data_IF_339312936706
#
_entry.id   IF_339312936706
#
_cell.length_a   1.000
_cell.length_b   1.000
_cell.length_c   1.000
_cell.angle_alpha   90.00
_cell.angle_beta   90.00
_cell.angle_gamma   90.00
#
_symmetry.space_group_name_H-M   'P 1'
#
loop_
_entity.id
_entity.type
_entity.pdbx_description
1 polymer ?
#
# COMPACT_ATOMS: atom_id res chain seq x y z
N UNK A 1 -15.23 -52.31 46.20
CA UNK A 1 -15.56 -52.25 44.84
C UNK A 1 -14.80 -51.65 43.86
N UNK A 2 -14.01 -52.31 42.58
CA UNK A 2 -12.77 -51.24 41.95
C UNK A 2 -13.59 -50.92 40.66
N UNK A 3 -12.73 -49.47 40.52
CA UNK A 3 -13.38 -48.79 39.08
C UNK A 3 -11.70 -48.42 38.75
N UNK A 4 -11.24 -49.14 37.78
CA UNK A 4 -9.73 -48.77 37.18
C UNK A 4 -9.73 -47.49 36.10
N UNK A 5 -8.50 -47.24 36.62
CA UNK A 5 -7.57 -45.80 36.05
C UNK A 5 -6.90 -46.61 34.44
N UNK A 6 -7.85 -46.44 33.27
CA UNK A 6 -6.74 -46.64 32.30
C UNK A 6 -6.39 -45.26 31.53
N UNK A 7 -5.59 -44.56 31.98
CA UNK A 7 -4.05 -43.58 31.65
C UNK A 7 -3.43 -44.21 30.40
N UNK A 8 -4.21 -43.86 29.09
CA UNK A 8 -3.41 -43.76 28.05
C UNK A 8 -2.47 -42.19 27.63
N UNK A 9 -1.54 -42.44 28.22
CA UNK A 9 -0.53 -41.27 27.91
C UNK A 9 0.01 -41.44 25.97
N UNK A 10 -0.69 -40.75 24.95
CA UNK A 10 0.07 -39.98 23.82
C UNK A 10 0.79 -39.07 23.31
N UNK A 11 2.06 -39.19 23.77
CA UNK A 11 2.79 -37.86 23.34
C UNK A 11 3.53 -38.77 21.97
N UNK A 12 2.85 -37.36 21.25
CA UNK A 12 3.33 -37.17 20.11
C UNK A 12 4.30 -36.39 19.81
N UNK A 13 5.43 -36.26 19.64
CA UNK A 13 6.60 -35.09 19.79
C UNK A 13 6.69 -35.17 18.43
N UNK A 14 6.06 -33.97 17.53
CA UNK A 14 6.74 -33.78 16.37
C UNK A 14 7.22 -32.41 16.16
N UNK A 15 8.91 -33.20 16.40
CA UNK A 15 10.20 -32.48 16.16
C UNK A 15 10.31 -32.20 14.21
N UNK A 16 10.11 -31.03 14.05
CA UNK A 16 10.46 -30.26 12.65
C UNK A 16 11.94 -29.85 12.86
N UNK A 17 12.65 -30.88 11.68
CA UNK A 17 13.96 -30.60 12.22
C UNK A 17 14.60 -29.71 10.76
N UNK A 18 14.17 -28.20 10.94
CA UNK A 18 14.17 -27.49 9.74
C UNK A 18 15.93 -27.34 9.49
N UNK A 19 16.67 -28.01 8.61
CA UNK A 19 18.06 -27.67 8.19
C UNK A 19 18.44 -27.02 7.00
N UNK A 20 18.77 -25.92 7.32
CA UNK A 20 18.99 -24.79 6.17
C UNK A 20 20.54 -24.77 5.93
N UNK A 21 20.74 -25.42 4.95
CA UNK A 21 21.99 -25.25 4.34
C UNK A 21 22.06 -23.57 3.66
N UNK A 22 23.47 -23.49 3.77
CA UNK A 22 23.82 -21.95 3.18
C UNK A 22 23.96 -22.70 1.58
N UNK A 23 23.69 -20.81 0.81
CA UNK A 23 24.24 -20.81 0.02
C UNK A 23 26.12 -20.42 -0.31
N UNK A 24 26.95 -21.01 -0.74
CA UNK A 24 28.15 -20.67 -1.13
C UNK A 24 28.16 -19.46 -2.31
N UNK A 25 28.48 -18.18 -1.70
CA UNK A 25 28.70 -17.19 -2.81
C UNK A 25 30.29 -17.36 -3.44
N UNK A 26 30.49 -17.59 -4.46
CA UNK A 26 31.63 -17.86 -5.24
C UNK A 26 31.62 -16.44 -5.74
N UNK A 27 33.29 -16.04 -5.39
CA UNK A 27 32.98 -14.28 -5.94
C UNK A 27 34.01 -14.61 -6.88
N UNK A 28 34.32 -13.86 -8.30
CA UNK A 28 35.32 -13.48 -9.15
C UNK A 28 34.62 -13.46 -10.84
N UNK A 29 35.31 -12.91 -11.88
CA UNK A 29 36.52 -11.88 -11.55
C UNK A 29 35.82 -10.72 -12.40
N UNK A 30 36.23 -9.71 -12.28
CA UNK A 30 36.82 -8.20 -13.13
C UNK A 30 37.98 -8.05 -13.90
N UNK A 31 37.32 -8.36 -15.38
CA UNK A 31 38.28 -8.27 -16.57
C UNK A 31 37.97 -6.51 -17.19
N UNK A 32 38.64 -5.77 -16.96
CA UNK A 32 38.95 -4.52 -16.87
C UNK A 32 40.20 -4.51 -17.66
N UNK A 33 40.08 -4.28 -19.46
CA UNK A 33 40.84 -4.17 -20.16
C UNK A 33 40.60 -2.65 -21.77
N UNK A 34 41.68 -1.87 -21.89
CA UNK A 34 42.00 -0.93 -22.97
C UNK A 34 41.17 0.17 -22.94
N UNK A 35 41.24 1.20 -22.50
CA UNK A 35 41.17 2.60 -23.34
C UNK A 35 42.79 2.76 -23.95
N UNK A 36 43.14 2.81 -25.35
CA UNK A 36 44.18 3.65 -25.82
C UNK A 36 44.18 4.68 -26.34
N UNK A 37 44.89 5.23 -26.64
CA UNK A 37 45.07 6.76 -26.88
C UNK A 37 45.28 6.88 -28.15
N UNK A 38 44.51 7.55 -28.81
CA UNK A 38 45.00 8.52 -30.05
C UNK A 38 45.10 9.75 -30.18
N UNK A 39 46.15 10.69 -29.77
CA UNK A 39 46.68 11.73 -30.55
C UNK A 39 46.70 12.15 -31.90
N UNK A 40 46.05 13.04 -32.34
CA UNK A 40 46.44 13.52 -33.51
C UNK A 40 46.15 15.00 -33.44
N UNK A 41 47.24 15.74 -33.39
CA UNK A 41 47.58 17.30 -33.40
C UNK A 41 47.71 18.16 -34.89
N UNK A 42 46.95 18.58 -34.93
CA UNK A 42 46.80 19.65 -36.27
C UNK A 42 46.66 21.28 -35.68
N UNK A 43 47.55 21.79 -36.61
CA UNK A 43 48.27 23.46 -35.96
C UNK A 43 46.99 24.29 -36.67
N UNK A 44 46.90 25.43 -35.60
CA UNK A 44 46.04 26.76 -36.18
C UNK A 44 46.87 27.54 -37.14
N UNK A 45 45.71 27.94 -38.35
CA UNK A 45 46.21 29.30 -38.45
C UNK A 45 44.90 30.27 -38.04
N UNK A 46 44.79 31.32 -37.45
CA UNK A 46 44.02 32.61 -37.53
C UNK A 46 44.05 33.50 -38.44
N UNK A 47 42.88 33.59 -38.86
CA UNK A 47 42.91 35.33 -39.90
C UNK A 47 42.02 36.27 -38.69
N UNK A 48 42.36 37.42 -38.98
CA UNK A 48 42.22 38.30 -37.80
C UNK A 48 40.90 39.33 -38.67
N UNK A 49 39.69 39.31 -39.00
CA UNK A 49 38.66 40.15 -39.07
C UNK A 49 36.96 39.86 -38.54
N UNK A 50 36.87 40.15 -37.16
CA UNK A 50 35.86 40.02 -37.14
C UNK A 50 35.67 40.64 -35.49
N UNK A 51 35.80 41.56 -35.05
CA UNK A 51 35.31 42.25 -34.00
C UNK A 51 34.32 42.41 -33.98
N UNK A 52 32.97 42.29 -33.41
CA UNK A 52 31.86 43.49 -32.50
C UNK A 52 30.54 42.23 -32.64
N UNK A 53 30.37 41.18 -32.63
CA UNK A 53 28.59 40.72 -32.41
C UNK A 53 29.25 39.40 -31.93
N UNK A 54 29.85 38.91 -30.69
CA UNK A 54 29.54 37.94 -29.94
C UNK A 54 29.47 37.65 -28.93
N UNK A 55 29.50 38.58 -27.89
CA UNK A 55 29.25 38.85 -26.73
C UNK A 55 28.17 38.58 -26.24
N UNK A 56 27.10 38.79 -27.22
CA UNK A 56 25.75 38.19 -26.18
C UNK A 56 24.99 36.56 -26.51
N UNK A 57 25.74 36.02 -27.48
CA UNK A 57 25.45 34.45 -27.67
C UNK A 57 25.77 33.44 -26.00
N UNK A 58 26.93 33.83 -25.74
CA UNK A 58 27.44 33.39 -24.54
C UNK A 58 26.69 33.06 -23.31
N UNK A 59 25.80 33.72 -22.97
CA UNK A 59 25.13 34.57 -21.34
C UNK A 59 23.84 33.21 -21.65
N UNK A 60 23.02 33.24 -23.28
CA UNK A 60 21.76 32.60 -23.74
C UNK A 60 22.37 30.64 -23.38
N UNK A 61 23.23 30.45 -23.83
CA UNK A 61 23.67 29.08 -23.74
C UNK A 61 24.19 28.63 -22.39
N UNK A 62 24.20 29.39 -21.64
CA UNK A 62 25.03 28.89 -20.06
C UNK A 62 23.29 28.61 -19.28
N UNK A 63 22.43 29.82 -19.84
CA UNK A 63 21.25 29.68 -19.05
C UNK A 63 20.35 28.38 -19.43
N UNK A 64 20.54 27.71 -20.63
CA UNK A 64 19.80 26.58 -20.57
C UNK A 64 20.64 25.24 -20.77
N UNK A 65 21.80 25.39 -20.31
CA UNK A 65 22.58 24.25 -20.05
C UNK A 65 22.05 23.76 -18.41
N UNK A 66 21.70 25.36 -17.81
CA UNK A 66 21.43 25.37 -16.31
C UNK A 66 19.88 24.87 -16.18
N UNK A 67 19.48 25.24 -16.92
CA UNK A 67 17.78 24.71 -17.28
C UNK A 67 17.14 23.40 -17.34
N UNK A 68 18.24 22.44 -18.52
CA UNK A 68 18.22 21.43 -18.58
C UNK A 68 19.02 20.75 -17.65
N UNK A 69 19.91 21.07 -16.67
CA UNK A 69 20.22 20.16 -15.48
C UNK A 69 19.61 20.00 -14.51
N UNK A 70 18.82 21.08 -14.14
CA UNK A 70 17.63 21.15 -13.12
C UNK A 70 16.35 20.36 -13.30
N UNK A 71 15.82 20.41 -14.29
CA UNK A 71 15.14 19.64 -15.20
C UNK A 71 15.64 17.93 -14.93
N UNK A 72 16.41 17.83 -15.44
CA UNK A 72 17.13 16.43 -15.40
C UNK A 72 17.15 15.56 -14.13
N UNK A 73 17.66 16.94 -13.13
CA UNK A 73 17.51 16.21 -11.65
C UNK A 73 16.26 16.07 -10.78
N UNK A 74 15.78 16.83 -11.24
CA UNK A 74 14.17 16.60 -10.94
C UNK A 74 13.27 15.49 -11.32
N UNK A 75 13.85 15.03 -12.77
CA UNK A 75 12.83 13.77 -13.23
C UNK A 75 13.92 12.66 -12.38
N UNK A 76 15.01 12.63 -12.15
CA UNK A 76 15.51 11.35 -11.78
C UNK A 76 15.23 11.35 -9.77
N UNK A 77 15.08 12.67 -9.21
CA UNK A 77 14.23 12.53 -8.06
C UNK A 77 12.98 12.33 -7.99
N UNK A 78 12.40 12.26 -8.87
CA UNK A 78 11.02 11.78 -8.78
C UNK A 78 10.92 10.41 -9.15
N UNK A 79 11.49 10.05 -10.39
CA UNK A 79 11.62 8.44 -10.56
C UNK A 79 12.42 7.47 -9.05
N UNK A 80 13.40 8.39 -8.25
CA UNK A 80 13.68 7.59 -7.20
C UNK A 80 12.84 7.57 -6.18
N UNK A 81 11.97 8.65 -6.11
CA UNK A 81 10.61 8.40 -5.05
C UNK A 81 9.42 7.40 -4.96
N UNK A 82 9.38 7.47 -6.46
CA UNK A 82 8.48 6.13 -7.04
C UNK A 82 8.68 4.77 -6.97
N UNK A 83 10.13 4.83 -7.29
CA UNK A 83 10.37 3.13 -6.64
C UNK A 83 10.50 2.59 -5.69
N UNK A 84 10.80 4.14 -4.30
CA UNK A 84 11.39 4.05 -3.06
C UNK A 84 9.86 3.70 -2.33
N UNK A 85 8.47 4.26 -3.27
CA UNK A 85 7.23 3.95 -2.99
C UNK A 85 6.54 2.40 -3.40
N UNK A 86 7.00 2.27 -4.08
CA UNK A 86 6.76 0.57 -4.79
C UNK A 86 7.24 -0.71 -4.24
N UNK A 87 8.90 -0.48 -3.56
CA UNK A 87 9.43 -0.90 -2.63
C UNK A 87 8.65 -1.05 -1.33
N UNK A 88 8.66 -0.02 -1.11
CA UNK A 88 7.72 -0.28 0.38
C UNK A 88 6.07 -0.69 0.74
N UNK A 89 5.32 -0.67 -0.67
CA UNK A 89 4.01 -1.37 -0.77
C UNK A 89 4.04 -2.84 -0.73
N UNK A 90 4.96 -3.14 -1.95
CA UNK A 90 5.75 -4.65 -2.05
C UNK A 90 5.81 -5.07 -0.83
N UNK A 91 6.90 -4.39 -0.04
CA UNK A 91 7.07 -4.90 1.38
C UNK A 91 6.25 -4.69 2.59
N UNK A 92 5.45 -4.13 2.62
CA UNK A 92 4.44 -3.97 3.31
C UNK A 92 3.30 -4.98 2.91
N UNK A 93 2.82 -5.36 1.77
CA UNK A 93 1.74 -6.74 1.66
C UNK A 93 3.04 -8.17 2.05
N UNK A 94 4.23 -7.91 1.75
CA UNK A 94 4.64 -9.30 1.98
C UNK A 94 4.90 -9.42 3.86
N UNK A 95 4.92 -8.34 4.46
CA UNK A 95 4.67 -8.52 5.88
C UNK A 95 3.20 -8.61 6.78
N UNK A 96 2.40 -8.03 5.62
CA UNK A 96 0.65 -8.25 5.92
C UNK A 96 0.42 -9.92 5.65
N UNK A 97 0.96 -10.30 5.14
CA UNK A 97 0.83 -11.69 4.73
C UNK A 97 1.64 -12.67 5.40
N UNK A 98 3.19 -12.64 6.17
CA UNK A 98 3.57 -13.17 7.58
C UNK A 98 2.26 -12.50 8.74
N UNK A 99 2.03 -11.86 8.79
CA UNK A 99 1.17 -11.40 10.24
C UNK A 99 0.01 -12.05 10.02
N UNK A 100 -0.38 -12.05 8.96
CA UNK A 100 -1.70 -12.86 8.52
C UNK A 100 -1.39 -14.53 9.42
N UNK A 101 -0.47 -14.94 8.79
CA UNK A 101 -0.34 -16.43 8.96
C UNK A 101 -0.10 -16.46 10.32
N UNK A 102 0.90 -15.81 10.80
CA UNK A 102 1.48 -15.63 12.45
C UNK A 102 0.07 -15.91 13.09
N UNK A 103 -1.09 -14.88 12.53
CA UNK A 103 -2.38 -14.71 13.57
C UNK A 103 -3.21 -15.90 13.46
N UNK A 104 -3.20 -16.94 12.10
CA UNK A 104 -3.81 -17.85 11.82
C UNK A 104 -3.24 -18.75 12.92
N UNK A 105 -2.22 -19.20 12.97
CA UNK A 105 -1.43 -20.04 13.75
C UNK A 105 -1.77 -20.01 15.30
N UNK A 106 -1.45 -18.92 16.05
CA UNK A 106 -1.75 -18.15 17.45
C UNK A 106 -3.34 -19.14 17.27
N UNK A 107 -4.17 -18.25 16.38
CA UNK A 107 -5.79 -18.75 16.75
C UNK A 107 -6.09 -20.50 16.80
N UNK A 108 -5.19 -21.30 15.70
CA UNK A 108 -5.37 -22.25 15.80
C UNK A 108 -4.85 -22.71 16.66
N UNK A 109 -3.84 -22.23 17.74
CA UNK A 109 -3.47 -23.08 19.04
C UNK A 109 -4.54 -22.69 20.26
N UNK A 110 -5.25 -21.75 19.71
CA UNK A 110 -6.37 -20.80 21.05
C UNK A 110 -7.46 -21.88 20.93
N UNK A 111 -7.96 -22.07 19.46
CA UNK A 111 -9.03 -23.09 18.95
C UNK A 111 -8.30 -24.54 19.70
N UNK A 112 -7.38 -25.01 19.90
CA UNK A 112 -7.31 -26.82 20.56
C UNK A 112 -7.08 -26.66 21.57
N UNK A 113 -7.67 -25.55 22.64
CA UNK A 113 -7.32 -25.35 23.94
C UNK A 113 -8.62 -24.72 24.18
N UNK A 114 -9.92 -24.37 23.55
CA UNK A 114 -11.00 -23.73 23.84
C UNK A 114 -12.08 -25.09 24.84
N UNK A 115 -12.36 -25.23 25.69
CA UNK A 115 -12.92 -26.35 26.69
C UNK A 115 -13.87 -26.53 26.16
N UNK A 116 -14.49 -28.08 25.60
CA UNK A 116 -15.75 -28.46 25.31
C UNK A 116 -17.09 -27.75 26.15
N UNK A 117 -17.32 -26.89 25.85
CA UNK A 117 -18.66 -26.20 26.57
C UNK A 117 -19.88 -25.99 25.75
N UNK A 118 -20.87 -26.95 26.34
CA UNK A 118 -22.29 -26.72 25.50
C UNK A 118 -23.05 -25.21 25.73
N UNK A 119 -22.31 -24.17 25.72
CA UNK A 119 -23.20 -22.82 26.24
C UNK A 119 -22.82 -21.89 24.63
N UNK A 120 -23.91 -21.23 24.47
CA UNK A 120 -23.96 -20.11 23.20
C UNK A 120 -23.37 -19.33 23.08
N UNK A 121 -22.56 -19.16 24.24
CA UNK A 121 -21.62 -18.01 23.49
C UNK A 121 -20.16 -18.33 23.23
N UNK A 122 -19.90 -19.70 24.16
CA UNK A 122 -18.74 -20.32 23.50
C UNK A 122 -18.86 -21.18 22.27
N UNK A 123 -20.18 -21.37 21.92
CA UNK A 123 -20.34 -21.30 20.66
C UNK A 123 -20.00 -20.01 19.35
N UNK A 124 -20.77 -19.08 19.81
CA UNK A 124 -20.37 -17.91 18.97
C UNK A 124 -19.25 -17.25 19.18
N UNK A 125 -18.38 -17.82 20.44
CA UNK A 125 -16.88 -17.39 20.36
C UNK A 125 -16.07 -18.27 19.11
N UNK A 126 -16.46 -19.49 19.26
CA UNK A 126 -16.03 -20.42 17.91
C UNK A 126 -16.22 -20.18 16.81
N UNK A 127 -17.47 -19.50 16.51
CA UNK A 127 -17.91 -18.92 15.42
C UNK A 127 -17.16 -17.98 14.72
N UNK A 128 -16.71 -17.21 15.59
CA UNK A 128 -15.95 -15.78 15.46
C UNK A 128 -14.53 -15.98 15.18
N UNK A 129 -14.03 -17.02 16.05
CA UNK A 129 -12.67 -17.50 15.82
C UNK A 129 -12.49 -18.59 14.08
N UNK A 130 -13.51 -19.22 13.99
CA UNK A 130 -13.32 -19.72 12.69
C UNK A 130 -13.30 -18.69 11.47
N UNK A 131 -14.51 -17.73 11.34
CA UNK A 131 -14.77 -16.77 10.69
C UNK A 131 -13.27 -15.38 10.62
N UNK A 132 -12.34 -15.59 11.49
CA UNK A 132 -11.45 -14.67 11.77
C UNK A 132 -10.00 -15.64 10.94
N UNK A 133 -10.00 -16.91 11.41
CA UNK A 133 -9.14 -17.84 10.70
C UNK A 133 -8.90 -17.87 9.46
N UNK A 134 -10.07 -18.35 8.39
CA UNK A 134 -10.81 -18.00 7.22
C UNK A 134 -9.98 -16.49 6.88
N UNK A 135 -10.50 -15.60 7.05
CA UNK A 135 -10.39 -14.27 6.45
C UNK A 135 -8.32 -13.54 7.34
N UNK A 136 -7.50 -14.29 7.80
CA UNK A 136 -6.40 -14.68 7.98
C UNK A 136 -5.36 -15.10 7.05
N UNK A 137 -6.43 -16.37 6.43
CA UNK A 137 -5.75 -17.40 5.88
C UNK A 137 -5.85 -16.81 4.06
N UNK A 138 -6.98 -16.26 3.85
CA UNK A 138 -7.52 -15.46 2.64
C UNK A 138 -6.34 -14.15 2.48
N UNK A 139 -6.45 -13.41 3.78
CA UNK A 139 -5.69 -12.47 3.88
C UNK A 139 -4.84 -12.85 3.20
N UNK A 140 -3.86 -13.25 3.95
CA UNK A 140 -2.28 -13.47 4.04
C UNK A 140 -1.99 -14.33 2.24
N UNK A 141 -2.88 -15.11 1.60
CA UNK A 141 -2.98 -15.26 0.70
C UNK A 141 -2.99 -14.43 -0.44
N UNK A 142 -3.88 -13.32 -0.15
CA UNK A 142 -4.34 -12.13 -1.16
C UNK A 142 -2.73 -11.37 -0.78
N UNK A 143 -2.35 -11.11 0.23
CA UNK A 143 -1.51 -10.60 0.26
C UNK A 143 -0.20 -10.85 -0.17
N UNK A 144 0.40 -12.07 -0.06
CA UNK A 144 1.24 -12.88 -1.34
C UNK A 144 1.03 -12.84 -2.18
N UNK A 145 -0.14 -12.86 -3.19
CA UNK A 145 -0.24 -12.58 -4.64
C UNK A 145 -0.24 -11.50 -4.73
N UNK A 146 -0.44 -10.55 -3.90
CA UNK A 146 -0.75 -9.16 -4.30
C UNK A 146 1.06 -8.25 -4.36
N UNK A 147 1.90 -9.15 -2.93
CA UNK A 147 3.33 -8.71 -3.54
C UNK A 147 3.99 -9.41 -4.56
N UNK A 148 3.39 -10.42 -5.42
CA UNK A 148 4.01 -11.13 -6.38
C UNK A 148 3.44 -10.46 -7.86
N UNK A 149 2.08 -9.89 -7.65
CA UNK A 149 1.82 -9.51 -8.48
C UNK A 149 2.54 -7.58 -8.97
N UNK A 150 2.74 -6.99 -7.78
CA UNK A 150 3.18 -5.97 -7.74
C UNK A 150 4.89 -5.85 -7.93
N UNK A 151 5.64 -7.55 -8.20
CA UNK A 151 6.78 -7.85 -8.46
C UNK A 151 7.23 -7.69 -10.08
N UNK A 152 5.66 -8.20 -10.62
CA UNK A 152 5.81 -8.40 -12.00
C UNK A 152 5.16 -7.07 -13.39
N UNK A 153 5.13 -6.24 -12.42
CA UNK A 153 4.80 -5.08 -12.83
C UNK A 153 5.85 -4.29 -12.83
N UNK A 154 6.17 -3.28 -14.74
CA UNK A 154 7.29 -3.15 -15.08
C UNK A 154 7.23 -1.29 -13.84
N UNK A 155 8.26 -0.72 -14.02
CA UNK A 155 8.32 0.73 -13.45
C UNK A 155 7.80 1.63 -14.01
N UNK A 156 7.27 1.44 -15.08
CA UNK A 156 6.39 2.37 -16.07
C UNK A 156 4.61 2.74 -15.48
N UNK A 157 3.99 1.07 -15.19
CA UNK A 157 3.26 0.24 -15.15
C UNK A 157 2.85 0.59 -13.99
N UNK A 158 3.73 0.41 -13.18
CA UNK A 158 3.06 1.02 -11.33
C UNK A 158 3.01 2.39 -11.28
N UNK A 159 3.90 2.89 -11.67
CA UNK A 159 3.91 4.62 -11.85
C UNK A 159 2.59 5.24 -11.72
N UNK A 160 1.89 4.58 -13.23
CA UNK A 160 0.28 4.60 -13.48
C UNK A 160 -0.37 4.53 -12.50
N UNK A 161 -0.52 3.35 -12.03
CA UNK A 161 -1.02 2.66 -11.05
C UNK A 161 -1.32 3.36 -9.60
N UNK A 162 -0.05 3.59 -9.15
CA UNK A 162 -0.11 4.74 -7.95
C UNK A 162 -0.65 6.02 -8.20
N UNK A 163 -0.25 6.21 -9.57
CA UNK A 163 -0.89 8.04 -9.77
C UNK A 163 -2.68 7.92 -9.61
N UNK A 164 -3.11 6.79 -10.17
CA UNK A 164 -4.23 6.42 -10.35
C UNK A 164 -4.63 6.19 -8.91
N UNK A 165 -4.23 5.49 -8.07
CA UNK A 165 -4.80 4.70 -6.94
C UNK A 165 -4.74 6.37 -6.29
N UNK A 166 -3.48 6.92 -6.20
CA UNK A 166 -3.74 8.39 -5.37
C UNK A 166 -4.88 9.19 -5.57
N UNK A 167 -5.15 9.57 -7.17
CA UNK A 167 -6.15 10.11 -7.30
C UNK A 167 -7.52 9.74 -6.70
N UNK A 168 -8.06 8.14 -7.25
CA UNK A 168 -9.18 7.78 -6.60
C UNK A 168 -9.31 7.47 -4.91
N UNK A 169 -8.44 8.02 -4.00
CA UNK A 169 -8.23 8.28 -2.37
C UNK A 169 -8.64 9.56 -2.13
N UNK A 170 -7.77 10.03 -3.23
CA UNK A 170 -8.19 11.69 -2.75
C UNK A 170 -9.96 11.76 -3.45
N UNK A 171 -10.08 11.17 -4.53
CA UNK A 171 -11.29 11.93 -4.98
C UNK A 171 -12.74 11.22 -4.47
N UNK A 172 -12.09 10.32 -3.44
CA UNK A 172 -13.09 9.27 -2.44
C UNK A 172 -13.11 9.79 -1.00
N UNK A 173 -12.37 10.60 -0.56
CA UNK A 173 -12.10 12.18 0.17
C UNK A 173 -12.99 12.82 0.19
N UNK A 174 -12.49 13.92 -1.09
CA UNK A 174 -13.23 14.90 -1.60
C UNK A 174 -14.76 15.18 -2.02
N UNK A 175 -15.21 14.19 -2.35
CA UNK A 175 -16.74 13.97 -2.94
C UNK A 175 -17.17 13.88 -1.47
N UNK A 176 -16.74 13.05 -0.59
CA UNK A 176 -17.26 13.15 1.18
C UNK A 176 -17.02 14.60 1.68
N UNK A 177 -16.61 15.30 1.53
CA UNK A 177 -15.99 17.37 1.73
C UNK A 177 -16.98 17.84 1.04
N UNK A 178 -17.33 17.60 -0.40
CA UNK A 178 -18.11 18.18 -1.19
C UNK A 178 -19.80 18.20 -0.78
N UNK A 179 -20.14 17.20 -0.15
CA UNK A 179 -21.58 17.07 0.17
C UNK A 179 -21.55 17.16 1.12
N UNK A 180 -20.63 17.70 2.09
CA UNK A 180 -20.66 18.00 4.10
C UNK A 180 -21.40 19.40 3.76
N UNK A 181 -20.73 20.00 2.42
CA UNK A 181 -20.52 22.03 2.19
C UNK A 181 -22.54 21.99 1.29
N UNK A 182 -22.63 21.16 0.08
CA UNK A 182 -23.76 21.00 0.09
C UNK A 182 -25.01 20.79 0.47
N UNK A 183 -25.21 20.79 1.90
CA UNK A 183 -26.12 20.67 2.97
C UNK A 183 -26.48 21.70 3.45
N UNK A 184 -25.62 22.85 3.60
CA UNK A 184 -25.88 24.08 3.96
C UNK A 184 -25.65 25.46 3.18
N UNK A 185 -25.81 25.22 1.89
CA UNK A 185 -25.79 26.36 0.95
C UNK A 185 -27.10 25.93 -0.12
N UNK A 186 -28.38 25.73 0.00
CA UNK A 186 -28.92 25.56 -0.84
C UNK A 186 -30.23 26.65 -0.48
N UNK A 187 -29.88 28.23 -0.81
CA UNK A 187 -30.99 29.33 -1.08
C UNK A 187 -30.44 30.07 -1.76
N UNK A 188 -30.48 30.17 -3.62
CA UNK A 188 -30.59 31.60 -4.16
C UNK A 188 -29.50 31.35 -5.52
N UNK A 189 -30.46 31.04 -6.44
CA UNK A 189 -30.17 31.71 -8.27
C UNK A 189 -29.11 30.84 -8.74
N UNK A 190 -30.06 30.39 -10.15
CA UNK A 190 -29.88 30.34 -11.42
C UNK A 190 -30.86 31.18 -12.40
N UNK A 191 -29.98 31.77 -13.15
CA UNK A 191 -30.90 32.46 -14.28
C UNK A 191 -30.84 31.68 -15.62
N UNK A 192 -32.40 31.41 -15.98
CA UNK A 192 -32.11 30.74 -17.11
C UNK A 192 -31.76 32.12 -18.19
N UNK A 193 -31.06 31.52 -19.00
CA UNK A 193 -30.79 32.09 -20.42
C UNK A 193 -30.82 31.40 -21.68
N UNK A 194 -31.98 32.00 -22.43
CA UNK A 194 -32.22 31.52 -23.57
C UNK A 194 -31.40 31.41 -24.97
N UNK A 195 -31.19 30.61 -25.55
CA UNK A 195 -30.31 31.03 -27.04
C UNK A 195 -29.89 29.55 -27.96
N UNK A 196 -30.69 28.58 -28.63
CA UNK A 196 -31.04 29.34 -30.02
C UNK A 196 -30.51 28.83 -31.05
N UNK A 197 -31.10 27.64 -32.06
CA UNK A 197 -30.64 27.34 -33.22
C UNK A 197 -29.39 27.07 -33.91
N UNK A 198 -29.39 26.09 -33.98
CA UNK A 198 -28.11 25.66 -35.04
C UNK A 198 -28.04 24.00 -35.43
N UNK A 199 -28.94 23.54 -36.36
CA UNK A 199 -28.61 22.62 -36.85
C UNK A 199 -28.00 21.84 -38.42
N UNK A 200 -26.90 21.05 -37.37
CA UNK A 200 -25.84 20.43 -38.51
C UNK A 200 -26.24 19.02 -38.28
N UNK A 201 -26.58 18.01 -39.12
CA UNK A 201 -27.10 16.70 -38.78
C UNK A 201 -25.90 15.73 -39.39
N UNK A 202 -24.50 15.23 -38.74
CA UNK A 202 -23.67 14.20 -39.25
C UNK A 202 -24.16 13.07 -39.60
N UNK A 203 -23.91 12.57 -40.33
CA UNK A 203 -23.94 11.42 -40.91
C UNK A 203 -23.79 10.06 -39.73
N UNK A 204 -24.63 9.13 -39.96
CA UNK A 204 -24.94 8.01 -38.93
C UNK A 204 -23.91 6.94 -39.90
N UNK A 205 -22.84 7.21 -39.77
CA UNK A 205 -21.74 5.95 -40.07
C UNK A 205 -21.62 4.91 -38.53
N UNK A 206 -21.99 3.59 -38.56
CA UNK A 206 -21.90 2.63 -37.53
C UNK A 206 -21.09 3.30 -35.68
N UNK A 207 -22.12 3.84 -35.52
CA UNK A 207 -21.74 4.45 -33.86
C UNK A 207 -22.12 3.30 -32.93
N UNK A 208 -21.19 2.42 -32.96
CA UNK A 208 -21.38 1.09 -31.97
C UNK A 208 -20.15 0.27 -32.29
N UNK A 209 -19.18 1.37 -31.61
CA UNK A 209 -18.79 0.25 -30.30
C UNK A 209 -17.75 1.09 -29.57
N UNK A 210 -17.63 2.30 -29.29
CA UNK A 210 -16.38 2.99 -28.12
C UNK A 210 -16.85 3.48 -26.84
N UNK A 211 -18.45 3.09 -26.54
CA UNK A 211 -18.35 3.34 -25.34
C UNK A 211 -18.68 2.46 -24.27
N UNK A 212 -18.77 1.12 -25.34
CA UNK A 212 -18.87 -0.07 -24.44
C UNK A 212 -17.07 -0.81 -24.12
N UNK A 213 -16.39 -0.14 -24.75
CA UNK A 213 -14.67 -0.48 -24.13
C UNK A 213 -14.40 0.09 -23.33
N UNK A 214 -15.21 1.77 -23.06
CA UNK A 214 -14.48 2.56 -22.08
C UNK A 214 -15.19 2.33 -20.75
N UNK A 215 -16.53 1.09 -20.95
CA UNK A 215 -17.53 0.72 -19.74
C UNK A 215 -16.06 -0.43 -19.23
N UNK A 216 -16.04 -1.13 -20.00
CA UNK A 216 -15.12 -2.20 -19.71
C UNK A 216 -13.63 -1.96 -18.94
N UNK A 217 -13.19 -0.90 -19.49
CA UNK A 217 -11.63 -0.30 -18.69
C UNK A 217 -11.96 0.15 -17.85
N UNK A 218 -13.12 0.57 -17.31
CA UNK A 218 -13.36 1.13 -15.98
C UNK A 218 -13.88 0.33 -15.05
N UNK A 219 -14.76 -0.94 -15.80
CA UNK A 219 -14.59 -1.81 -14.42
C UNK A 219 -13.37 -2.78 -14.26
N UNK A 220 -12.49 -3.08 -15.57
CA UNK A 220 -11.32 -3.63 -14.99
C UNK A 220 -10.43 -2.85 -13.92
N UNK A 221 -10.26 -1.96 -14.32
CA UNK A 221 -9.86 -0.60 -12.80
C UNK A 221 -9.88 -0.87 -12.00
N UNK A 222 -11.25 -0.76 -11.74
CA UNK A 222 -12.23 -0.55 -10.52
C UNK A 222 -11.86 -2.28 -9.89
N UNK A 223 -11.94 -3.19 -10.58
CA UNK A 223 -11.46 -4.77 -9.74
C UNK A 223 -10.41 -4.59 -10.19
N UNK A 224 -9.47 -4.17 -10.44
CA UNK A 224 -7.71 -4.40 -10.00
C UNK A 224 -7.89 -4.00 -8.93
N UNK A 225 -7.97 -2.25 -8.28
CA UNK A 225 -8.26 -1.58 -7.01
C UNK A 225 -9.07 -2.25 -6.27
N UNK A 226 -9.91 -2.95 -6.55
CA UNK A 226 -10.68 -3.69 -5.51
C UNK A 226 -10.07 -5.00 -4.74
N UNK A 227 -9.21 -5.53 -6.31
CA UNK A 227 -8.68 -6.53 -5.66
C UNK A 227 -7.24 -6.06 -4.70
N UNK A 228 -6.10 -5.28 -5.39
CA UNK A 228 -5.41 -5.08 -3.85
C UNK A 228 -5.60 -4.41 -3.38
N UNK A 229 -6.82 -3.66 -2.63
CA UNK A 229 -7.11 -3.12 -1.44
C UNK A 229 -7.70 -4.07 -0.44
N UNK A 230 -8.43 -5.13 -1.35
CA UNK A 230 -9.16 -6.29 -0.77
C UNK A 230 -8.62 -7.08 0.60
N UNK A 231 -6.90 -7.40 -0.37
CA UNK A 231 -6.02 -7.97 1.59
C UNK A 231 -6.21 -7.11 2.20
N UNK A 232 -5.91 -6.05 2.39
CA UNK A 232 -6.31 -5.00 3.58
C UNK A 232 -7.35 -4.67 4.00
N UNK A 233 -8.45 -4.55 3.75
CA UNK A 233 -9.61 -5.06 4.63
C UNK A 233 -10.20 -6.11 4.84
N UNK A 234 -9.83 -7.36 4.28
CA UNK A 234 -10.09 -8.78 4.79
C UNK A 234 -9.54 -9.23 6.20
N UNK A 235 -7.93 -8.14 6.29
CA UNK A 235 -6.66 -8.23 7.37
C UNK A 235 -7.70 -7.99 8.25
N UNK A 236 -8.04 -6.50 7.67
CA UNK A 236 -8.74 -5.46 9.63
C UNK A 236 -10.08 -6.75 10.05
N UNK A 237 -10.89 -6.97 9.32
CA UNK A 237 -12.24 -7.43 9.36
C UNK A 237 -11.83 -9.16 9.92
N UNK A 238 -10.94 -9.44 9.38
CA UNK A 238 -10.11 -10.73 10.24
C UNK A 238 -10.12 -10.36 11.51
N UNK A 239 -9.27 -9.54 11.60
CA UNK A 239 -8.30 -8.87 13.45
C UNK A 239 -9.59 -8.40 13.88
N UNK A 240 -11.04 -7.76 13.50
CA UNK A 240 -12.22 -7.24 14.03
C UNK A 240 -12.86 -8.65 14.85
N UNK A 241 -12.75 -9.37 13.86
CA UNK A 241 -13.81 -10.93 14.17
C UNK A 241 -12.73 -11.48 15.76
N UNK A 242 -11.13 -11.30 15.47
CA UNK A 242 -10.44 -12.23 16.35
C UNK A 242 -10.63 -11.17 17.47
N UNK A 243 -11.04 -10.31 17.84
CA UNK A 243 -10.67 -9.20 18.53
C UNK A 243 -12.11 -9.66 19.76
N UNK A 244 -13.30 -9.53 18.73
CA UNK A 244 -14.52 -10.28 19.49
C UNK A 244 -14.66 -11.31 19.79
N UNK A 245 -13.89 -12.81 19.08
CA UNK A 245 -14.31 -13.31 19.42
C UNK A 245 -13.39 -14.25 21.08
N UNK A 246 -12.51 -13.61 21.16
CA UNK A 246 -11.34 -12.77 22.43
C UNK A 246 -12.27 -12.48 23.69
N UNK A 247 -13.05 -11.23 23.12
CA UNK A 247 -13.37 -10.64 24.40
C UNK A 247 -14.94 -12.04 24.44
N UNK A 248 -15.22 -12.30 23.41
CA UNK A 248 -16.55 -13.11 24.54
C UNK A 248 -16.37 -14.13 24.85
N UNK A 249 -14.76 -15.02 24.68
CA UNK A 249 -14.11 -15.76 25.24
C UNK A 249 -13.92 -15.62 26.74
N UNK A 250 -13.35 -14.40 26.82
CA UNK A 250 -12.50 -13.60 27.97
C UNK A 250 -13.95 -13.88 29.36
N UNK A 251 -15.06 -13.38 28.98
CA UNK A 251 -16.31 -13.08 29.25
C UNK A 251 -16.81 -14.16 30.16
N UNK A 252 -16.56 -15.32 29.32
CA UNK A 252 -17.49 -16.32 29.78
C UNK A 252 -16.52 -17.39 30.46
N UNK A 253 -14.84 -17.52 30.33
CA UNK A 253 -14.01 -18.36 31.16
C UNK A 253 -13.51 -18.16 32.41
N UNK A 254 -13.19 -17.04 31.97
CA UNK A 254 -12.37 -16.29 33.08
C UNK A 254 -13.15 -15.48 34.44
N UNK A 255 -12.67 -14.99 35.61
CA UNK A 255 -13.03 -14.18 36.43
C UNK A 255 -13.23 -12.79 36.47
N UNK A 256 -13.64 -12.37 36.86
CA UNK A 256 -14.12 -10.68 36.78
C UNK A 256 -13.21 -9.88 36.76
N UNK A 257 -12.08 -10.31 37.86
CA UNK A 257 -11.11 -9.60 37.67
C UNK A 257 -10.39 -9.46 36.24
N UNK A 258 -10.09 -10.80 35.58
CA UNK A 258 -9.27 -10.87 34.62
C UNK A 258 -10.27 -10.28 33.56
N UNK A 259 -11.61 -10.37 33.56
CA UNK A 259 -12.76 -9.56 32.38
C UNK A 259 -12.26 -8.56 32.66
N UNK A 260 -12.09 -7.56 33.90
CA UNK A 260 -12.03 -6.23 33.53
C UNK A 260 -10.04 -5.66 33.10
N UNK A 261 -9.13 -6.21 33.81
CA UNK A 261 -7.63 -6.19 33.16
C UNK A 261 -7.81 -6.39 31.60
N UNK A 262 -8.42 -7.30 30.98
CA UNK A 262 -8.50 -7.87 29.48
C UNK A 262 -9.00 -6.50 28.71
N UNK A 263 -10.54 -6.34 29.34
CA UNK A 263 -11.18 -4.99 28.75
C UNK A 263 -10.18 -4.02 28.59
N UNK A 264 -10.17 -3.73 29.52
CA UNK A 264 -9.19 -2.17 29.94
C UNK A 264 -7.97 -1.86 29.30
N UNK A 265 -7.45 -3.19 28.74
CA UNK A 265 -5.94 -3.44 27.98
C UNK A 265 -6.71 -3.05 26.06
N UNK A 266 -7.52 -3.86 26.28
CA UNK A 266 -7.71 -3.95 24.96
C UNK A 266 -8.47 -2.33 24.56
N UNK A 267 -9.17 -1.55 25.44
CA UNK A 267 -9.62 -0.47 24.95
C UNK A 267 -8.81 0.67 25.01
N UNK A 268 -7.75 0.21 25.89
CA UNK A 268 -6.58 1.41 25.55
C UNK A 268 -6.35 1.00 24.24
N UNK A 269 -5.64 0.05 24.24
CA UNK A 269 -4.90 -0.15 23.02
C UNK A 269 -5.92 0.16 21.58
N UNK A 270 -6.85 -0.01 21.59
CA UNK A 270 -8.29 0.06 20.34
C UNK A 270 -7.99 2.11 20.31
N UNK A 271 -7.72 2.69 21.14
CA UNK A 271 -8.03 4.33 21.71
C UNK A 271 -6.63 4.80 21.33
N UNK A 272 -5.37 4.29 21.69
CA UNK A 272 -4.01 4.40 20.68
C UNK A 272 -4.02 4.32 19.30
N UNK A 273 -4.76 3.37 18.58
CA UNK A 273 -4.80 3.41 17.50
C UNK A 273 -5.05 4.03 16.32
N UNK A 274 -5.70 4.88 16.52
CA UNK A 274 -6.41 5.85 15.69
C UNK A 274 -5.36 7.04 14.85
N UNK A 275 -4.32 7.43 16.05
CA UNK A 275 -3.13 8.20 15.93
C UNK A 275 -2.15 7.74 14.60
N UNK A 276 -2.21 6.43 14.87
CA UNK A 276 -0.88 5.52 13.68
C UNK A 276 -1.63 5.08 12.65
N UNK A 277 -2.93 5.05 12.60
CA UNK A 277 -4.13 4.93 11.14
C UNK A 277 -4.09 6.20 10.45
N UNK A 278 -4.63 7.56 10.80
CA UNK A 278 -4.10 8.59 10.34
C UNK A 278 -2.96 8.60 9.50
N UNK A 279 -2.98 9.09 8.00
CA UNK A 279 -1.69 9.96 7.35
C UNK A 279 -1.37 10.89 8.15
N UNK A 280 -0.26 10.52 8.93
CA UNK A 280 0.34 11.64 9.01
C UNK A 280 1.20 12.75 8.35
N UNK A 281 1.11 14.03 8.29
CA UNK A 281 1.35 14.47 6.56
C UNK A 281 3.00 14.59 7.35
N UNK A 282 3.81 13.62 6.72
CA UNK A 282 4.94 13.59 7.74
C UNK A 282 5.90 14.76 7.52
N UNK A 283 5.50 15.90 6.35
CA UNK A 283 5.81 17.37 6.58
C UNK A 283 5.51 17.96 7.84
N UNK A 284 4.12 17.84 8.35
CA UNK A 284 3.64 18.58 9.40
C UNK A 284 4.89 17.89 10.78
N UNK A 285 4.86 16.61 10.99
CA UNK A 285 5.32 16.25 12.03
C UNK A 285 6.73 16.41 11.79
N UNK A 286 7.28 16.24 10.67
CA UNK A 286 9.02 16.52 10.70
C UNK A 286 8.76 18.18 10.69
N UNK A 287 8.52 19.15 10.62
CA UNK A 287 8.44 20.75 10.70
C UNK A 287 8.17 20.86 12.27
N UNK A 288 7.36 19.81 12.88
CA UNK A 288 7.46 19.80 14.40
C UNK A 288 8.44 19.16 15.04
N UNK A 289 9.08 18.79 14.43
CA UNK A 289 10.38 18.01 14.81
C UNK A 289 11.31 18.82 14.91
N UNK A 290 11.26 19.73 13.37
CA UNK A 290 12.51 21.00 13.08
C UNK A 290 12.41 22.12 13.91
N UNK A 291 11.23 22.84 14.41
CA UNK A 291 11.02 24.04 15.24
C UNK A 291 11.88 23.79 16.47
N UNK A 292 11.78 22.21 17.03
CA UNK A 292 12.60 22.16 18.23
C UNK A 292 14.07 22.11 18.16
N UNK A 293 14.44 21.94 17.01
CA UNK A 293 15.76 22.24 16.91
C UNK A 293 16.29 23.81 16.86
N UNK A 294 15.77 24.44 16.12
CA UNK A 294 16.14 26.15 16.48
C UNK A 294 15.74 26.99 17.36
N UNK A 295 15.41 26.35 18.57
CA UNK A 295 15.13 27.40 19.79
C UNK A 295 16.45 27.36 20.59
N UNK A 296 17.38 26.84 20.36
CA UNK A 296 18.96 26.96 21.06
C UNK A 296 19.91 27.68 21.16
#
# INVERSE_FOLDING_TARGET
MAIGEHGVASRMSTAVSFTSSPPTRSASGTSRLHATAASASASRSPSPSRLGVLSRNSVDTSKAKESKKVRLKMEAEAWRDGHQRAKLIKEGYRSLALICTFMAGVQAQILSVIPDRDTTAVQVATAFFYSSLLANIFGGILGSLSARWFEMLTPEEADHIYAWIGLEIDSSLGVKQANVEMEEGSILNTPCGPGDGGKESPEVYGRYDEEDEDLLERIKHWWIALAVGAARFIAIIGFGFLAAGIMVLVWEVHPVLTKVLCTTIFATSTILLPPFYFKHDRKRVLNLIKLKRVSG
#
